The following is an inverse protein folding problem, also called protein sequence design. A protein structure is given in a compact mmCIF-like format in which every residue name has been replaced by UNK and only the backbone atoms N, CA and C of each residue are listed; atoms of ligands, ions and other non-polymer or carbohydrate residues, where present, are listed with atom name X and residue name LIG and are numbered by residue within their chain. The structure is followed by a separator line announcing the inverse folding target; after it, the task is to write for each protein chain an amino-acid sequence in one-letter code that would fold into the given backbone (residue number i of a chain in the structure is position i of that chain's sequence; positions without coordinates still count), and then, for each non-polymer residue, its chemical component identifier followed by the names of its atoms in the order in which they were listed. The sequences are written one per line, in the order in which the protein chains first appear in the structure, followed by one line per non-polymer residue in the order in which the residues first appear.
data_IF_422817653611
#
_entry.id   IF_422817653611
#
_cell.length_a   1.000
_cell.length_b   1.000
_cell.length_c   1.000
_cell.angle_alpha   90.00
_cell.angle_beta   90.00
_cell.angle_gamma   90.00
#
_symmetry.space_group_name_H-M   'P 1'
#
loop_
_entity.id
_entity.type
_entity.pdbx_description
1 polymer ?
#
# COMPACT_ATOMS: atom_id res chain seq x y z
N UNK A 1 -8.23 34.28 -15.99
CA UNK A 1 -8.33 32.94 -15.05
C UNK A 1 -9.62 32.47 -15.31
N UNK A 2 -10.08 31.25 -16.05
CA UNK A 2 -11.39 31.23 -15.91
C UNK A 2 -11.68 29.45 -15.06
N UNK A 3 -12.31 29.87 -14.33
CA UNK A 3 -12.43 28.73 -13.04
C UNK A 3 -13.59 27.82 -13.67
N UNK A 4 -13.26 26.93 -14.00
CA UNK A 4 -13.78 25.90 -14.23
C UNK A 4 -14.45 25.40 -12.94
N UNK A 5 -15.36 25.09 -13.09
CA UNK A 5 -16.31 24.78 -11.26
C UNK A 5 -15.79 22.82 -11.26
N UNK A 6 -15.16 22.41 -9.91
CA UNK A 6 -14.66 20.97 -9.73
C UNK A 6 -16.10 19.92 -10.69
N UNK A 7 -15.51 19.56 -11.31
CA UNK A 7 -16.01 18.27 -11.76
C UNK A 7 -16.76 17.78 -10.38
N UNK A 8 -18.41 17.02 -10.57
CA UNK A 8 -18.85 16.46 -9.78
C UNK A 8 -18.24 15.44 -9.82
N UNK A 9 -17.35 14.91 -8.60
CA UNK A 9 -16.77 12.96 -8.50
C UNK A 9 -18.05 12.14 -8.95
N UNK A 10 -17.91 11.49 -9.89
CA UNK A 10 -18.78 10.46 -10.02
C UNK A 10 -19.68 9.56 -8.59
N UNK A 11 -20.83 10.10 -8.68
CA UNK A 11 -21.39 9.24 -8.02
C UNK A 11 -21.69 7.78 -7.79
N UNK A 12 -21.25 6.84 -7.27
CA UNK A 12 -22.38 5.21 -7.80
C UNK A 12 -23.68 5.02 -6.84
N UNK A 13 -24.40 4.89 -7.65
CA UNK A 13 -25.82 3.92 -7.67
C UNK A 13 -25.52 3.08 -8.19
N UNK A 14 -25.81 2.43 -6.67
CA UNK A 14 -25.75 0.39 -6.70
C UNK A 14 -27.27 0.34 -7.12
N UNK A 15 -27.25 -0.51 -8.23
CA UNK A 15 -28.29 -1.29 -8.85
C UNK A 15 -28.59 -2.71 -8.76
N UNK A 16 -29.83 -3.18 -8.35
CA UNK A 16 -30.42 -4.48 -8.19
C UNK A 16 -30.46 -5.10 -9.24
N UNK A 17 -29.95 -5.98 -10.03
CA UNK A 17 -30.18 -6.34 -11.01
C UNK A 17 -31.06 -7.34 -11.21
N UNK A 18 -32.13 -8.14 -12.35
CA UNK A 18 -32.96 -8.92 -12.12
C UNK A 18 -32.28 -10.15 -12.11
N UNK A 19 -32.81 -11.23 -11.30
CA UNK A 19 -32.70 -12.28 -11.32
C UNK A 19 -32.48 -13.09 -12.49
N UNK A 20 -31.18 -13.11 -12.85
CA UNK A 20 -30.92 -14.34 -14.02
C UNK A 20 -31.90 -15.62 -14.25
N UNK A 21 -31.98 -16.80 -13.13
CA UNK A 21 -32.46 -17.36 -12.63
C UNK A 21 -33.94 -17.31 -13.27
N UNK A 22 -35.00 -16.26 -12.74
CA UNK A 22 -35.85 -15.94 -13.14
C UNK A 22 -36.60 -15.79 -14.87
N UNK A 23 -35.67 -14.23 -14.89
CA UNK A 23 -35.35 -14.35 -16.41
C UNK A 23 -35.15 -15.70 -17.42
N UNK A 24 -34.55 -16.79 -17.19
CA UNK A 24 -34.21 -17.47 -18.13
C UNK A 24 -35.44 -18.76 -18.36
N UNK A 25 -35.81 -18.87 -17.14
CA UNK A 25 -37.40 -19.29 -16.96
C UNK A 25 -38.07 -18.66 -17.97
N UNK A 26 -38.15 -17.48 -18.00
CA UNK A 26 -39.29 -16.74 -18.88
C UNK A 26 -38.81 -16.95 -20.45
N UNK A 27 -37.17 -16.79 -20.85
CA UNK A 27 -36.91 -16.46 -21.68
C UNK A 27 -37.01 -18.01 -22.56
N UNK A 28 -37.10 -19.22 -21.43
CA UNK A 28 -37.23 -20.36 -22.59
C UNK A 28 -38.51 -20.98 -22.53
N UNK A 29 -39.86 -20.58 -21.85
CA UNK A 29 -41.06 -20.47 -22.18
C UNK A 29 -41.28 -19.63 -23.35
N UNK A 30 -40.93 -18.75 -23.54
CA UNK A 30 -40.90 -17.98 -24.66
C UNK A 30 -40.34 -18.49 -25.82
N UNK A 31 -38.93 -19.16 -26.34
CA UNK A 31 -38.48 -19.62 -27.10
C UNK A 31 -39.36 -21.14 -27.23
N UNK A 32 -39.68 -22.03 -26.22
CA UNK A 32 -41.32 -23.23 -26.19
C UNK A 32 -42.31 -22.39 -26.83
N UNK A 33 -42.74 -21.20 -26.66
CA UNK A 33 -44.21 -20.76 -27.43
C UNK A 33 -43.92 -20.59 -28.64
N UNK A 34 -42.39 -19.71 -28.96
CA UNK A 34 -42.50 -19.94 -30.18
C UNK A 34 -41.91 -21.00 -30.97
N UNK A 35 -41.54 -21.97 -30.55
CA UNK A 35 -41.61 -23.44 -31.73
C UNK A 35 -42.69 -23.58 -31.74
N UNK A 36 -43.42 -23.96 -30.95
CA UNK A 36 -44.92 -24.21 -30.85
C UNK A 36 -45.73 -23.63 -31.71
N UNK A 37 -45.61 -22.15 -31.54
CA UNK A 37 -46.77 -21.39 -32.50
C UNK A 37 -45.88 -21.81 -34.19
N UNK A 38 -44.66 -21.85 -34.35
CA UNK A 38 -44.09 -22.10 -35.94
C UNK A 38 -44.37 -23.13 -35.82
N UNK A 39 -43.95 -24.52 -35.18
CA UNK A 39 -44.82 -25.59 -35.54
C UNK A 39 -46.21 -26.02 -35.84
N UNK A 40 -46.95 -25.64 -35.14
CA UNK A 40 -48.69 -25.74 -35.59
C UNK A 40 -48.94 -24.45 -36.53
N UNK A 41 -48.52 -23.50 -36.90
CA UNK A 41 -48.89 -22.73 -38.29
C UNK A 41 -49.58 -23.71 -39.53
N UNK A 42 -50.69 -23.61 -39.54
CA UNK A 42 -51.05 -24.36 -40.74
C UNK A 42 -51.14 -23.93 -41.77
N UNK A 43 -50.58 -22.82 -41.98
CA UNK A 43 -50.28 -22.13 -44.02
C UNK A 43 -48.75 -21.36 -43.63
N UNK A 44 -47.99 -21.62 -44.54
CA UNK A 44 -46.92 -20.36 -44.58
C UNK A 44 -47.15 -18.68 -44.98
N UNK A 45 -46.49 -17.95 -43.67
CA UNK A 45 -47.05 -16.69 -43.73
C UNK A 45 -48.07 -16.60 -43.12
N UNK A 46 -48.27 -17.23 -42.21
CA UNK A 46 -49.97 -17.19 -41.28
C UNK A 46 -49.27 -16.01 -39.96
N UNK A 47 -50.16 -15.30 -39.06
CA UNK A 47 -50.23 -14.68 -38.05
C UNK A 47 -49.45 -14.89 -37.27
N UNK A 48 -49.68 -16.30 -37.27
CA UNK A 48 -49.10 -17.10 -36.33
C UNK A 48 -47.67 -17.53 -36.13
N UNK A 49 -47.14 -17.80 -37.60
CA UNK A 49 -45.99 -17.95 -37.83
C UNK A 49 -44.97 -16.39 -37.48
N UNK A 50 -45.47 -15.59 -37.93
CA UNK A 50 -45.57 -14.24 -37.65
C UNK A 50 -44.90 -13.48 -36.07
N UNK A 51 -45.68 -14.47 -35.55
CA UNK A 51 -45.84 -14.29 -33.89
C UNK A 51 -44.68 -15.46 -33.34
N UNK A 52 -44.49 -16.20 -33.87
CA UNK A 52 -43.64 -17.20 -33.63
C UNK A 52 -42.06 -16.64 -33.96
N UNK A 53 -42.18 -16.17 -35.07
CA UNK A 53 -40.78 -15.75 -35.42
C UNK A 53 -40.40 -14.34 -34.82
N UNK A 54 -41.61 -13.85 -34.45
CA UNK A 54 -40.92 -12.66 -33.71
C UNK A 54 -40.75 -12.68 -31.76
N UNK A 55 -41.48 -13.87 -31.24
CA UNK A 55 -40.86 -14.33 -29.92
C UNK A 55 -39.81 -15.18 -30.01
N UNK A 56 -39.25 -16.17 -30.97
CA UNK A 56 -38.08 -16.35 -30.97
C UNK A 56 -37.07 -15.41 -31.13
N UNK A 57 -36.81 -14.23 -32.62
CA UNK A 57 -35.77 -13.11 -32.12
C UNK A 57 -36.14 -12.39 -30.69
N UNK A 58 -36.93 -11.96 -30.49
CA UNK A 58 -36.91 -11.48 -28.43
C UNK A 58 -36.13 -12.39 -27.80
N UNK A 59 -36.42 -13.65 -27.77
CA UNK A 59 -36.28 -15.22 -26.91
C UNK A 59 -34.54 -14.39 -27.21
N UNK A 60 -33.68 -14.75 -28.18
CA UNK A 60 -32.58 -14.88 -29.19
C UNK A 60 -31.83 -13.30 -28.34
N UNK A 61 -32.63 -12.36 -28.35
CA UNK A 61 -32.03 -10.81 -28.00
C UNK A 61 -31.84 -10.94 -26.77
N UNK A 62 -33.06 -11.19 -26.07
CA UNK A 62 -32.87 -11.58 -24.44
C UNK A 62 -31.49 -12.66 -24.11
N UNK A 63 -31.10 -13.57 -24.98
CA UNK A 63 -29.93 -13.99 -23.81
C UNK A 63 -28.89 -13.53 -23.98
N UNK A 64 -28.34 -12.33 -24.77
CA UNK A 64 -27.62 -11.80 -24.71
C UNK A 64 -27.51 -10.44 -23.16
N UNK A 65 -28.56 -10.66 -22.64
CA UNK A 65 -28.42 -10.08 -21.40
C UNK A 65 -27.62 -10.65 -20.21
N UNK A 66 -27.68 -11.95 -20.06
CA UNK A 66 -27.25 -12.88 -19.00
C UNK A 66 -25.89 -12.54 -18.63
N UNK A 67 -25.61 -12.32 -17.48
CA UNK A 67 -24.13 -12.52 -16.48
C UNK A 67 -23.86 -12.91 -15.42
N UNK A 68 -22.73 -13.50 -14.83
CA UNK A 68 -22.73 -13.82 -13.71
C UNK A 68 -21.50 -13.03 -13.30
N UNK A 69 -21.86 -12.78 -11.64
CA UNK A 69 -20.77 -12.04 -10.62
C UNK A 69 -20.03 -13.04 -9.55
N UNK A 70 -19.38 -13.02 -9.45
CA UNK A 70 -18.44 -13.12 -8.49
C UNK A 70 -18.26 -13.00 -7.07
N UNK A 71 -18.10 -13.21 -6.04
CA UNK A 71 -18.33 -12.64 -4.86
C UNK A 71 -17.10 -11.10 -5.02
N UNK A 72 -17.34 -10.37 -4.21
CA UNK A 72 -16.41 -9.09 -4.43
C UNK A 72 -15.96 -8.84 -6.01
N UNK A 73 -17.23 -8.82 -6.32
CA UNK A 73 -16.77 -8.25 -8.12
C UNK A 73 -18.01 -7.42 -8.02
N UNK A 74 -17.76 -5.75 -8.68
CA UNK A 74 -18.88 -5.57 -9.41
C UNK A 74 -18.65 -5.02 -11.01
N UNK A 75 -19.72 -4.95 -11.79
CA UNK A 75 -20.14 -4.19 -12.51
C UNK A 75 -21.08 -3.25 -12.82
N UNK A 76 -19.92 -2.47 -13.57
CA UNK A 76 -20.43 -0.57 -13.85
C UNK A 76 -21.50 -1.13 -15.63
N UNK A 77 -22.52 -0.41 -15.44
CA UNK A 77 -23.63 -0.70 -16.82
C UNK A 77 -23.76 0.62 -17.05
N UNK A 78 -23.37 0.98 -18.08
CA UNK A 78 -23.17 2.22 -19.27
C UNK A 78 -23.94 1.88 -20.37
N UNK A 79 -25.03 2.51 -20.73
CA UNK A 79 -26.15 2.44 -21.46
C UNK A 79 -25.62 3.91 -22.68
N UNK A 80 -25.28 3.97 -23.61
CA UNK A 80 -24.98 4.54 -24.96
C UNK A 80 -24.20 5.59 -24.11
N UNK A 81 -22.80 5.35 -23.80
CA UNK A 81 -22.46 6.60 -22.96
C UNK A 81 -22.69 6.96 -21.97
N UNK A 82 -23.92 6.66 -21.13
CA UNK A 82 -24.61 7.65 -19.82
C UNK A 82 -24.38 6.14 -18.73
N UNK A 83 -23.70 6.51 -17.47
CA UNK A 83 -23.39 6.01 -16.26
C UNK A 83 -25.03 5.78 -15.79
N UNK A 84 -25.22 3.85 -15.91
CA UNK A 84 -26.67 3.77 -14.96
C UNK A 84 -26.72 3.55 -13.69
N UNK A 85 -25.31 2.47 -13.32
CA UNK A 85 -25.35 2.00 -11.82
C UNK A 85 -24.45 1.06 -12.30
N UNK A 86 -24.03 0.80 -10.94
CA UNK A 86 -23.06 -0.69 -10.29
C UNK A 86 -24.08 -2.06 -9.34
N UNK A 87 -23.98 -2.85 -10.17
CA UNK A 87 -23.89 -3.99 -9.94
C UNK A 87 -22.74 -4.91 -9.03
N UNK A 88 -23.33 -4.68 -7.19
CA UNK A 88 -22.35 -5.45 -6.35
C UNK A 88 -22.68 -6.73 -6.13
N UNK A 89 -24.09 -7.12 -6.48
CA UNK A 89 -24.70 -8.66 -5.50
C UNK A 89 -24.09 -9.50 -6.42
N UNK A 90 -23.34 -10.71 -5.90
CA UNK A 90 -23.18 -11.91 -6.28
C UNK A 90 -23.85 -12.85 -6.86
N UNK A 91 -23.91 -13.44 -8.11
CA UNK A 91 -24.54 -14.28 -8.43
C UNK A 91 -25.19 -14.56 -10.36
N UNK A 92 -25.97 -15.05 -10.60
CA UNK A 92 -26.31 -14.93 -11.56
C UNK A 92 -27.78 -13.92 -12.02
N UNK A 93 -27.56 -12.67 -13.19
CA UNK A 93 -28.01 -11.59 -12.72
C UNK A 93 -28.24 -11.52 -14.74
N UNK A 94 -29.86 -10.84 -14.67
CA UNK A 94 -29.92 -10.55 -16.53
C UNK A 94 -29.83 -8.77 -16.17
N UNK A 95 -29.10 -8.04 -17.56
CA UNK A 95 -29.38 -6.65 -17.61
C UNK A 95 -29.65 -6.55 -18.67
N UNK A 96 -29.91 -5.51 -19.30
CA UNK A 96 -30.12 -5.12 -20.91
C UNK A 96 -29.26 -5.17 -21.84
N UNK A 97 -29.14 -6.16 -22.73
CA UNK A 97 -28.48 -6.46 -24.04
C UNK A 97 -27.57 -5.24 -24.82
N UNK A 98 -28.33 -3.91 -24.29
CA UNK A 98 -27.64 -2.91 -25.09
C UNK A 98 -26.70 -2.05 -23.95
N UNK A 99 -26.32 -2.50 -22.66
CA UNK A 99 -25.19 -1.81 -21.59
C UNK A 99 -24.02 -2.21 -22.28
N UNK A 100 -23.33 -1.42 -22.33
CA UNK A 100 -22.51 -1.26 -23.42
C UNK A 100 -21.31 -3.22 -21.90
N UNK A 101 -20.62 -3.25 -22.39
CA UNK A 101 -19.33 -4.62 -22.00
C UNK A 101 -18.11 -4.32 -21.93
N UNK A 102 -17.48 -3.14 -22.41
CA UNK A 102 -16.25 -2.70 -22.77
C UNK A 102 -15.82 -1.75 -21.80
N UNK A 103 -14.71 -1.42 -21.40
CA UNK A 103 -13.54 -0.39 -20.92
C UNK A 103 -12.89 -0.08 -22.20
N UNK A 104 -12.85 0.89 -22.73
CA UNK A 104 -12.29 1.88 -23.86
C UNK A 104 -10.90 1.36 -23.72
N UNK A 105 -10.53 0.83 -22.77
CA UNK A 105 -9.04 0.83 -22.36
C UNK A 105 -7.85 0.10 -22.97
N UNK A 106 -7.95 -1.06 -22.39
CA UNK A 106 -7.57 -2.16 -21.89
C UNK A 106 -6.83 -2.84 -23.45
N UNK A 107 -7.41 -2.54 -24.51
CA UNK A 107 -6.94 -3.27 -25.64
C UNK A 107 -5.98 -2.32 -26.39
N UNK A 108 -5.30 -1.72 -25.92
CA UNK A 108 -4.00 -1.03 -26.74
C UNK A 108 -2.69 -1.13 -25.77
N UNK A 109 -2.88 -1.47 -24.21
CA UNK A 109 -1.17 -1.88 -23.19
C UNK A 109 -1.28 -3.68 -23.59
N UNK A 110 -2.31 -4.26 -23.58
CA UNK A 110 -1.96 -5.43 -23.87
C UNK A 110 -1.35 -5.72 -25.56
N UNK A 111 -1.37 -4.86 -25.99
CA UNK A 111 -1.24 -5.27 -27.55
C UNK A 111 0.83 -4.21 -27.50
N UNK A 112 1.05 -3.18 -26.34
CA UNK A 112 2.25 -2.60 -26.56
C UNK A 112 3.09 -3.76 -25.49
N UNK A 113 2.58 -4.19 -24.74
CA UNK A 113 3.15 -5.36 -23.34
C UNK A 113 3.72 -6.82 -24.59
N UNK A 114 2.90 -7.00 -25.19
CA UNK A 114 3.41 -8.07 -26.29
C UNK A 114 4.39 -7.70 -27.11
N UNK A 115 4.81 -6.46 -27.48
CA UNK A 115 5.72 -6.04 -28.11
C UNK A 115 6.94 -5.72 -27.74
N UNK A 116 6.95 -5.42 -26.34
CA UNK A 116 8.03 -4.73 -25.33
C UNK A 116 9.09 -6.15 -24.72
N UNK A 117 8.13 -7.10 -25.13
CA UNK A 117 8.82 -8.47 -24.71
C UNK A 117 10.37 -9.22 -25.18
N UNK A 118 11.55 -9.40 -24.82
CA UNK A 118 12.71 -9.48 -25.60
C UNK A 118 12.52 -11.28 -25.56
N UNK A 119 13.09 -11.55 -27.29
CA UNK A 119 12.29 -12.73 -27.78
C UNK A 119 13.83 -13.97 -26.94
N UNK A 120 13.75 -13.76 -26.09
CA UNK A 120 14.61 -15.34 -25.39
C UNK A 120 13.93 -16.02 -23.69
N UNK A 121 12.71 -16.21 -24.26
CA UNK A 121 12.19 -17.86 -22.71
C UNK A 121 12.03 -18.81 -23.46
N UNK A 122 12.51 -19.72 -23.93
CA UNK A 122 12.37 -20.97 -24.17
C UNK A 122 11.29 -21.85 -23.34
N UNK A 123 10.09 -22.00 -23.42
CA UNK A 123 9.24 -23.05 -22.13
C UNK A 123 8.73 -21.96 -21.76
N UNK A 124 7.88 -20.81 -21.73
CA UNK A 124 6.81 -20.23 -20.80
C UNK A 124 5.62 -21.47 -21.39
N UNK A 125 4.65 -21.76 -21.03
CA UNK A 125 3.15 -22.10 -21.28
C UNK A 125 2.54 -21.18 -21.66
N UNK A 126 2.32 -21.39 -22.68
CA UNK A 126 1.75 -20.15 -23.28
C UNK A 126 0.24 -20.36 -22.51
N UNK A 127 -0.39 -19.11 -21.73
CA UNK A 127 -1.61 -19.15 -21.09
C UNK A 127 -2.69 -19.44 -22.51
N UNK A 128 -3.80 -20.78 -22.20
CA UNK A 128 -4.20 -21.14 -23.39
C UNK A 128 -4.96 -19.92 -23.22
N UNK A 129 -5.43 -19.18 -24.80
CA UNK A 129 -6.29 -18.52 -24.83
C UNK A 129 -7.58 -19.14 -25.36
N UNK A 130 -8.31 -19.08 -24.04
CA UNK A 130 -9.88 -19.01 -24.20
C UNK A 130 -10.80 -18.71 -25.01
N UNK A 131 -11.55 -19.24 -25.87
CA UNK A 131 -12.51 -18.63 -27.26
C UNK A 131 -13.37 -17.34 -26.34
N UNK A 132 -12.57 -15.99 -25.26
CA UNK A 132 -12.98 -15.15 -25.42
C UNK A 132 -12.74 -13.75 -26.20
N UNK A 133 -13.60 -13.45 -26.84
CA UNK A 133 -13.82 -12.08 -27.22
C UNK A 133 -12.96 -10.95 -26.63
N UNK A 134 -11.64 -10.31 -27.16
CA UNK A 134 -10.99 -9.34 -26.85
C UNK A 134 -11.97 -8.47 -26.65
N UNK A 135 -12.03 -7.76 -25.33
CA UNK A 135 -12.59 -6.14 -25.05
C UNK A 135 -13.54 -5.97 -24.26
N UNK A 136 -14.31 -7.31 -23.37
CA UNK A 136 -15.84 -7.62 -23.18
C UNK A 136 -15.75 -7.54 -21.49
N UNK A 137 -15.07 -6.82 -20.68
CA UNK A 137 -15.09 -6.76 -19.30
C UNK A 137 -15.20 -5.53 -18.66
N UNK A 138 -16.83 -5.07 -17.95
CA UNK A 138 -16.61 -3.89 -17.58
C UNK A 138 -16.71 -4.50 -16.05
N UNK A 139 -15.97 -5.22 -15.70
CA UNK A 139 -15.90 -6.20 -14.00
C UNK A 139 -14.62 -5.86 -13.28
N UNK A 140 -14.89 -4.91 -12.16
CA UNK A 140 -13.95 -4.58 -11.60
C UNK A 140 -14.19 -5.14 -10.21
N UNK A 141 -12.80 -6.10 -9.92
CA UNK A 141 -12.51 -6.27 -8.72
C UNK A 141 -12.29 -5.59 -7.71
N UNK A 142 -13.23 -6.29 -6.34
CA UNK A 142 -13.48 -5.23 -4.87
C UNK A 142 -12.70 -5.73 -4.16
N UNK A 143 -11.96 -6.69 -4.51
CA UNK A 143 -11.00 -7.29 -3.62
C UNK A 143 -9.36 -6.40 -2.97
N UNK A 144 -9.10 -6.56 -1.80
CA UNK A 144 -7.70 -5.81 -1.72
C UNK A 144 -6.83 -6.52 -2.70
N UNK A 145 -6.03 -5.41 -3.15
CA UNK A 145 -4.93 -5.43 -3.77
C UNK A 145 -3.78 -4.59 -2.86
N UNK A 146 -2.69 -5.86 -3.25
CA UNK A 146 -1.37 -5.46 -2.65
C UNK A 146 -0.21 -4.42 -4.17
N UNK A 147 0.04 -3.61 -3.49
CA UNK A 147 1.18 -2.77 -4.39
C UNK A 147 2.51 -2.59 -3.27
N UNK A 148 3.50 -3.09 -3.96
CA UNK A 148 4.96 -3.13 -3.36
C UNK A 148 5.96 -2.01 -4.49
N UNK A 149 6.04 -1.04 -3.91
CA UNK A 149 7.05 0.18 -4.89
C UNK A 149 8.50 -0.70 -4.43
N UNK A 150 8.87 -0.29 -5.50
CA UNK A 150 10.70 -0.71 -5.66
C UNK A 150 11.55 0.44 -4.77
N UNK A 151 12.51 0.06 -4.37
CA UNK A 151 13.55 0.77 -3.86
C UNK A 151 13.80 2.26 -4.27
N UNK A 152 13.03 3.62 -3.85
CA UNK A 152 12.79 4.84 -4.22
C UNK A 152 14.39 4.84 -3.72
N UNK A 153 14.97 6.22 -4.21
CA UNK A 153 16.36 7.30 -3.67
C UNK A 153 15.71 8.12 -4.03
N UNK A 154 15.68 9.07 -2.29
CA UNK A 154 15.12 10.16 -2.01
C UNK A 154 15.88 10.43 -0.95
N UNK A 155 15.92 11.80 -0.45
CA UNK A 155 16.54 12.84 0.40
C UNK A 155 14.98 12.67 1.43
N UNK A 156 16.03 12.66 2.88
CA UNK A 156 15.31 12.57 3.98
C UNK A 156 15.02 14.84 4.36
N UNK A 157 14.91 14.29 5.62
CA UNK A 157 14.15 15.75 6.12
C UNK A 157 15.83 16.75 6.38
N UNK A 158 16.87 15.87 6.32
CA UNK A 158 18.25 16.90 6.47
C UNK A 158 19.07 16.50 5.05
N UNK A 159 18.12 16.04 4.40
CA UNK A 159 18.82 16.25 2.80
C UNK A 159 19.96 14.42 2.97
N UNK A 160 20.10 13.83 3.75
CA UNK A 160 20.46 12.63 3.49
C UNK A 160 20.09 11.82 2.09
N UNK A 161 20.63 10.88 1.27
CA UNK A 161 19.97 10.08 0.45
C UNK A 161 19.85 8.67 1.28
N UNK A 162 18.49 8.18 0.84
CA UNK A 162 18.44 7.20 2.01
C UNK A 162 16.99 6.54 0.50
N UNK A 163 17.38 4.60 0.84
CA UNK A 163 16.61 4.12 -0.49
C UNK A 163 15.49 3.60 0.79
N UNK A 164 13.98 4.04 0.01
CA UNK A 164 12.46 3.35 0.72
C UNK A 164 11.68 2.93 0.20
N UNK A 165 11.10 1.67 0.09
CA UNK A 165 10.04 1.31 -0.02
C UNK A 165 9.15 0.91 0.87
N UNK A 166 8.06 1.00 0.04
CA UNK A 166 6.63 0.74 0.76
C UNK A 166 5.67 -0.55 0.39
N UNK A 167 5.21 -0.64 1.24
CA UNK A 167 3.44 -1.81 0.35
C UNK A 167 2.54 -1.17 1.15
N UNK A 168 1.50 -1.00 0.01
CA UNK A 168 -0.01 -0.28 0.24
C UNK A 168 -0.89 -1.46 -0.22
N UNK A 169 -1.28 -1.96 0.56
CA UNK A 169 -2.74 -2.40 0.63
C UNK A 169 -4.28 -1.37 0.91
N UNK A 170 -4.27 -1.99 -0.80
CA UNK A 170 -5.95 -0.92 -1.17
C UNK A 170 -7.17 -1.97 -1.82
N UNK A 171 -8.37 -1.36 -1.97
CA UNK A 171 -9.52 -1.92 -2.66
C UNK A 171 -10.35 -0.48 -3.68
N UNK A 172 -11.11 -1.15 -4.21
CA UNK A 172 -11.81 0.32 -4.84
C UNK A 172 -12.95 0.04 -3.83
N UNK A 173 -13.16 1.34 -3.51
CA UNK A 173 -14.50 1.56 -3.06
C UNK A 173 -15.73 1.86 -3.55
N UNK A 174 -15.30 3.01 -4.49
CA UNK A 174 -16.44 3.91 -5.50
C UNK A 174 -16.27 3.75 -6.85
N UNK A 175 -16.58 3.02 -7.59
CA UNK A 175 -16.48 1.97 -9.14
C UNK A 175 -17.07 3.18 -9.91
N UNK A 176 -17.69 4.33 -9.59
CA UNK A 176 -17.87 5.20 -10.60
C UNK A 176 -16.72 5.79 -10.53
N UNK A 177 -16.07 5.99 -9.68
CA UNK A 177 -14.59 7.10 -9.74
C UNK A 177 -13.53 6.61 -10.13
N UNK A 178 -13.45 5.26 -9.96
CA UNK A 178 -12.27 4.16 -10.19
C UNK A 178 -12.42 4.31 -11.55
N UNK A 179 -13.70 4.27 -12.13
CA UNK A 179 -13.82 4.25 -13.94
C UNK A 179 -14.16 5.21 -14.99
N UNK A 180 -14.63 6.29 -14.22
CA UNK A 180 -14.71 7.33 -14.91
C UNK A 180 -13.87 9.01 -14.48
N UNK A 181 -13.20 9.03 -13.23
CA UNK A 181 -12.44 9.82 -12.65
C UNK A 181 -11.11 10.02 -13.63
N UNK A 182 -10.44 8.53 -13.25
CA UNK A 182 -9.39 8.38 -13.86
C UNK A 182 -9.63 7.40 -14.82
N UNK A 183 -8.38 7.49 -15.64
CA UNK A 183 -7.79 6.84 -17.05
C UNK A 183 -7.66 5.07 -16.70
N UNK A 184 -6.83 4.74 -15.71
CA UNK A 184 -6.39 3.48 -15.47
C UNK A 184 -6.10 3.53 -13.82
N UNK A 185 -7.14 3.11 -12.75
CA UNK A 185 -7.39 3.51 -11.48
C UNK A 185 -5.83 2.60 -10.71
N UNK A 186 -5.09 1.64 -11.46
CA UNK A 186 -3.95 1.23 -10.65
C UNK A 186 -2.78 1.61 -10.90
N UNK A 187 -2.72 1.97 -12.50
CA UNK A 187 -1.69 3.09 -12.59
C UNK A 187 -1.52 4.00 -11.77
N UNK A 188 -2.69 4.71 -11.79
CA UNK A 188 -2.87 5.95 -10.35
C UNK A 188 -2.76 5.45 -9.47
N UNK A 189 -2.78 4.49 -8.56
CA UNK A 189 -2.39 4.03 -7.25
C UNK A 189 -1.03 3.88 -7.45
N UNK A 190 -0.15 3.46 -8.07
CA UNK A 190 0.94 3.28 -8.25
C UNK A 190 2.02 4.64 -8.51
N UNK A 191 1.45 5.32 -9.33
CA UNK A 191 2.15 6.95 -9.63
C UNK A 191 2.06 7.44 -8.06
N UNK A 192 0.72 7.88 -7.38
CA UNK A 192 0.48 8.31 -6.78
C UNK A 192 1.20 7.59 -5.13
N UNK A 193 1.60 6.42 -5.10
CA UNK A 193 1.88 5.87 -3.95
C UNK A 193 3.48 6.02 -3.76
N UNK A 194 4.11 6.21 -4.65
CA UNK A 194 5.03 6.50 -4.96
C UNK A 194 5.68 8.51 -4.82
N UNK A 195 5.10 9.14 -5.16
CA UNK A 195 4.85 10.17 -5.34
C UNK A 195 4.66 10.35 -3.26
N UNK A 196 3.50 9.75 -2.80
CA UNK A 196 3.83 9.77 -1.25
C UNK A 196 4.68 9.67 -0.31
N UNK A 197 5.48 8.05 -0.62
CA UNK A 197 6.51 7.76 -0.05
C UNK A 197 7.88 9.23 0.05
N UNK A 198 8.17 9.51 -1.35
CA UNK A 198 8.85 10.46 -1.64
C UNK A 198 8.81 11.80 -0.52
N UNK A 199 6.89 12.37 -0.65
CA UNK A 199 6.44 13.24 0.08
C UNK A 199 6.90 12.62 1.63
N UNK A 200 6.69 11.82 2.22
CA UNK A 200 6.55 11.43 3.94
C UNK A 200 8.43 11.14 4.14
N UNK A 201 9.11 10.63 3.02
CA UNK A 201 10.48 10.57 3.29
C UNK A 201 11.19 12.11 3.64
N UNK A 202 11.19 13.02 2.65
CA UNK A 202 11.41 14.33 2.79
C UNK A 202 10.73 15.29 3.93
N UNK A 203 9.85 14.66 4.62
CA UNK A 203 9.16 14.97 6.06
C UNK A 203 9.72 14.75 7.28
N UNK A 204 10.36 13.91 7.23
CA UNK A 204 10.48 12.84 8.15
C UNK A 204 12.73 12.62 8.01
N UNK A 205 12.99 12.83 9.49
CA UNK A 205 14.41 11.83 9.12
C UNK A 205 15.04 10.73 9.70
N UNK A 206 15.99 10.53 8.83
CA UNK A 206 15.95 8.67 8.90
C UNK A 206 15.88 8.29 10.04
N UNK A 207 16.99 8.65 10.71
CA UNK A 207 17.66 8.14 12.26
C UNK A 207 17.99 9.13 13.30
N UNK A 208 18.01 10.32 13.11
CA UNK A 208 18.10 11.47 14.42
C UNK A 208 17.26 12.56 14.02
N UNK A 209 16.50 12.28 15.08
CA UNK A 209 15.37 13.73 15.41
C UNK A 209 15.89 14.50 16.68
N UNK A 210 15.62 15.53 16.75
CA UNK A 210 15.56 16.80 18.12
C UNK A 210 15.21 15.61 19.39
N UNK A 211 15.44 15.81 20.37
CA UNK A 211 14.59 15.40 21.46
C UNK A 211 13.18 14.84 21.45
N UNK A 212 12.38 13.62 21.03
CA UNK A 212 11.43 13.82 20.94
C UNK A 212 10.37 14.09 19.53
N UNK A 213 11.43 14.06 18.51
CA UNK A 213 11.54 14.01 16.91
C UNK A 213 10.98 12.60 16.22
N UNK A 214 9.73 12.53 15.73
CA UNK A 214 9.32 11.03 15.04
C UNK A 214 10.23 11.22 13.70
N UNK A 215 10.91 9.93 13.74
CA UNK A 215 12.26 9.65 12.66
C UNK A 215 11.47 8.51 12.04
N UNK A 216 12.04 7.98 10.67
CA UNK A 216 11.43 6.80 9.74
C UNK A 216 12.08 5.76 10.69
N UNK A 217 13.06 5.41 11.20
CA UNK A 217 13.59 4.28 11.49
C UNK A 217 12.66 4.05 13.24
N UNK A 218 12.32 5.11 14.07
CA UNK A 218 11.91 5.25 15.51
C UNK A 218 10.80 4.95 15.87
N UNK A 219 9.68 5.69 14.73
CA UNK A 219 8.15 6.23 14.79
C UNK A 219 7.87 5.40 13.38
N UNK A 220 8.13 3.95 13.43
CA UNK A 220 7.58 3.34 12.30
C UNK A 220 5.97 3.43 12.04
N UNK A 221 5.18 3.09 13.26
CA UNK A 221 3.93 3.39 13.54
C UNK A 221 3.33 4.46 12.99
N UNK A 222 4.00 5.92 13.33
CA UNK A 222 3.60 6.93 13.03
C UNK A 222 3.62 7.39 12.08
N UNK A 223 4.46 6.67 11.08
CA UNK A 223 4.89 6.97 10.04
C UNK A 223 4.17 6.86 9.05
N UNK A 224 3.81 5.15 9.61
CA UNK A 224 2.74 4.38 8.60
C UNK A 224 1.26 5.16 8.54
N UNK A 225 1.08 5.54 9.48
CA UNK A 225 -0.42 6.38 9.73
C UNK A 225 -0.25 7.44 8.92
N UNK A 226 0.76 8.50 9.30
CA UNK A 226 0.90 9.35 8.01
C UNK A 226 1.22 9.34 6.34
N UNK A 227 1.69 7.98 6.31
CA UNK A 227 1.47 7.54 4.71
C UNK A 227 0.30 6.78 4.55
N UNK A 228 -0.29 6.33 5.57
CA UNK A 228 -1.75 5.95 5.17
C UNK A 228 -2.87 7.28 4.75
N UNK A 229 -2.58 8.34 5.34
CA UNK A 229 -3.56 9.28 5.54
C UNK A 229 -3.45 10.21 4.46
N UNK A 230 -1.80 10.35 4.06
CA UNK A 230 -1.44 11.14 2.50
C UNK A 230 -1.77 10.05 1.66
N UNK A 231 -1.86 8.97 1.45
CA UNK A 231 -2.47 7.89 0.64
C UNK A 231 -3.73 8.03 0.47
N UNK A 232 -4.81 8.12 1.23
CA UNK A 232 -5.97 8.33 1.35
C UNK A 232 -6.74 9.62 0.95
N UNK A 233 -6.08 10.61 1.02
CA UNK A 233 -6.23 12.01 0.60
C UNK A 233 -5.62 11.69 -1.00
N UNK A 234 -4.93 11.62 -1.31
CA UNK A 234 -4.42 11.19 -3.17
C UNK A 234 -5.22 10.62 -3.72
N UNK A 235 -5.67 9.29 -2.92
CA UNK A 235 -6.08 7.80 -3.78
C UNK A 235 -7.61 8.16 -3.93
N UNK A 236 -8.30 8.78 -2.96
CA UNK A 236 -9.57 9.23 -2.74
C UNK A 236 -10.60 10.17 -4.38
N UNK A 237 -9.81 10.54 -4.73
CA UNK A 237 -10.32 11.14 -6.63
C UNK A 237 -10.27 9.85 -7.19
N UNK A 238 -9.66 8.60 -7.03
CA UNK A 238 -10.05 7.03 -7.59
C UNK A 238 -10.91 6.25 -7.39
N UNK A 239 -11.85 6.76 -6.07
CA UNK A 239 -12.35 6.24 -5.74
C UNK A 239 -11.70 4.66 -4.93
N UNK A 240 -10.64 4.93 -4.55
CA UNK A 240 -10.00 3.77 -3.48
C UNK A 240 -9.36 3.78 -2.18
N UNK A 241 -9.93 3.23 -0.97
CA UNK A 241 -9.48 3.01 -0.09
C UNK A 241 -8.37 2.44 0.30
N UNK A 242 -7.31 2.89 1.10
CA UNK A 242 -6.52 2.40 1.29
C UNK A 242 -6.50 1.86 2.95
N UNK A 243 -6.31 0.49 3.07
CA UNK A 243 -6.49 -0.70 4.30
C UNK A 243 -5.49 -0.43 5.11
N UNK A 244 -3.94 -0.07 4.56
CA UNK A 244 -2.94 -0.22 4.97
C UNK A 244 -1.56 0.24 4.08
N UNK A 245 -0.50 0.93 5.25
CA UNK A 245 0.71 1.27 4.37
C UNK A 245 2.24 0.94 5.27
N UNK A 246 2.84 0.69 4.56
CA UNK A 246 3.67 0.37 5.16
C UNK A 246 5.17 0.65 4.76
N UNK A 247 5.94 1.13 5.34
CA UNK A 247 7.34 1.07 4.95
C UNK A 247 8.04 -0.79 4.92
N UNK A 248 8.61 -1.08 3.65
CA UNK A 248 9.48 -2.54 3.81
C UNK A 248 10.46 -2.37 3.67
N UNK A 249 11.09 -1.40 3.17
CA UNK A 249 12.72 -1.09 3.12
C UNK A 249 13.04 -0.06 3.61
N UNK A 250 14.27 0.34 4.32
CA UNK A 250 14.33 1.79 4.24
C UNK A 250 15.84 1.73 5.24
N UNK A 251 16.78 2.30 4.14
CA UNK A 251 18.21 2.30 4.72
C UNK A 251 18.99 3.44 3.69
N UNK A 252 20.23 3.32 3.91
CA UNK A 252 20.95 4.77 3.79
C UNK A 252 21.17 4.39 1.93
N UNK A 253 21.47 5.42 1.36
CA UNK A 253 21.90 5.06 0.03
C UNK A 253 23.46 4.41 -0.20
N UNK A 254 23.95 3.78 -1.09
CA UNK A 254 25.29 2.83 -0.34
C UNK A 254 26.22 3.62 -0.63
N UNK A 255 26.41 5.00 -1.20
CA UNK A 255 27.31 5.82 -1.45
C UNK A 255 27.70 6.55 0.12
N UNK A 256 27.09 6.67 1.14
CA UNK A 256 26.60 7.25 2.03
C UNK A 256 27.08 6.32 3.29
N UNK A 257 26.18 5.27 2.97
CA UNK A 257 26.22 4.06 4.29
C UNK A 257 27.30 4.05 5.02
N UNK A 258 28.72 3.76 4.46
CA UNK A 258 29.86 3.44 5.30
C UNK A 258 30.21 5.02 6.48
N UNK A 259 29.57 6.07 5.91
CA UNK A 259 30.07 7.24 6.46
C UNK A 259 28.81 7.65 7.61
N UNK A 260 27.77 7.36 7.26
CA UNK A 260 26.76 7.41 8.28
C UNK A 260 27.16 5.96 9.11
N UNK A 261 27.40 4.95 9.27
CA UNK A 261 27.97 3.99 10.04
C UNK A 261 28.92 4.47 11.25
N UNK A 262 30.02 5.27 10.05
CA UNK A 262 31.38 5.69 11.15
C UNK A 262 30.52 6.79 11.77
N UNK A 263 29.30 7.64 11.86
CA UNK A 263 28.81 8.74 12.62
C UNK A 263 28.09 7.88 13.65
N UNK A 264 27.58 6.90 13.29
CA UNK A 264 26.61 6.50 14.53
C UNK A 264 27.02 5.23 15.29
N UNK A 265 28.86 5.02 14.81
CA UNK A 265 29.54 4.10 15.75
C UNK A 265 30.15 5.34 16.57
N UNK A 266 30.24 6.64 16.28
CA UNK A 266 30.98 7.58 17.07
C UNK A 266 30.33 8.03 18.03
N UNK A 267 28.88 8.28 17.69
CA UNK A 267 27.85 8.93 18.50
C UNK A 267 27.61 7.70 19.88
N UNK A 268 27.24 6.22 18.99
CA UNK A 268 27.21 5.60 20.27
C UNK A 268 28.48 5.68 21.80
N UNK A 269 29.72 5.58 21.04
CA UNK A 269 31.11 5.31 21.88
C UNK A 269 30.52 6.71 22.57
N UNK A 270 30.56 7.71 22.33
CA UNK A 270 30.59 9.08 23.15
C UNK A 270 29.10 8.76 24.40
N UNK A 271 27.96 8.06 23.53
CA UNK A 271 27.10 7.98 24.60
C UNK A 271 27.40 7.01 25.56
N UNK A 272 27.86 5.80 25.57
CA UNK A 272 28.25 5.24 26.38
C UNK A 272 29.51 5.91 26.93
N UNK A 273 30.03 6.58 26.94
CA UNK A 273 31.54 7.07 27.64
C UNK A 273 30.81 7.94 28.91
N UNK A 274 29.69 8.95 28.09
CA UNK A 274 28.87 9.50 29.06
C UNK A 274 28.22 9.15 30.30
N UNK A 275 27.44 7.77 29.65
CA UNK A 275 26.61 7.30 31.06
C UNK A 275 28.05 6.82 31.65
N UNK A 276 29.24 5.90 31.62
CA UNK A 276 30.41 5.45 32.10
C UNK A 276 31.00 6.65 33.34
N UNK A 277 30.83 7.62 32.81
CA UNK A 277 31.51 9.11 33.38
C UNK A 277 30.45 9.19 34.75
N UNK A 278 28.90 9.18 34.25
CA UNK A 278 27.89 9.73 35.00
C UNK A 278 28.15 9.00 36.37
N UNK A 279 27.72 7.40 35.89
CA UNK A 279 27.81 6.64 36.67
C UNK A 279 29.04 6.53 37.83
N UNK A 280 30.44 6.76 37.00
CA UNK A 280 31.81 6.76 37.80
C UNK A 280 31.43 7.67 38.81
N UNK A 281 31.09 8.86 38.69
CA UNK A 281 30.56 9.75 39.93
C UNK A 281 29.63 9.75 40.52
N UNK A 282 28.89 9.28 40.08
CA UNK A 282 27.60 8.49 41.20
C UNK A 282 28.25 7.59 42.30
N UNK A 283 29.07 6.25 41.94
CA UNK A 283 29.90 5.50 42.52
C UNK A 283 30.75 6.20 43.46
N UNK A 284 31.32 7.06 42.98
CA UNK A 284 32.86 8.37 43.80
C UNK A 284 31.85 8.50 44.80
N UNK A 285 30.75 9.08 44.70
CA UNK A 285 30.33 9.96 45.38
C UNK A 285 29.46 8.98 47.01
N UNK A 286 29.01 7.77 46.18
CA UNK A 286 28.52 7.04 47.37
C UNK A 286 29.06 6.11 48.15
N UNK A 287 30.83 5.91 47.69
CA UNK A 287 31.66 5.14 48.45
C UNK A 287 32.52 6.16 49.57
N UNK A 288 32.53 7.37 48.61
CA UNK A 288 33.06 8.70 49.77
C UNK A 288 31.70 8.62 51.43
N UNK A 289 30.00 9.00 50.95
CA UNK A 289 29.24 9.01 51.85
C UNK A 289 29.57 8.00 53.08
N UNK A 290 29.72 5.97 52.41
CA UNK A 290 29.37 5.26 52.91
C UNK A 290 30.48 5.17 54.06
N UNK A 291 32.07 5.28 53.26
CA UNK A 291 32.78 5.51 54.28
C UNK A 291 33.30 6.85 55.27
N UNK A 292 32.52 8.07 55.51
CA UNK A 292 32.28 8.64 56.23
C UNK A 292 30.83 8.58 56.98
N UNK A 293 29.78 7.79 56.69
CA UNK A 293 29.23 7.45 57.81
C UNK A 293 29.77 6.04 58.67
N UNK A 294 30.63 5.20 57.81
CA UNK A 294 30.79 4.35 58.99
C UNK A 294 31.87 4.55 59.65
N UNK A 295 32.76 5.98 59.67
CA UNK A 295 33.91 6.26 60.69
C UNK A 295 35.42 5.79 60.78
N UNK A 296 35.05 4.77 59.07
CA UNK A 296 36.25 4.15 58.76
C UNK A 296 37.84 4.74 58.13
N UNK A 297 37.46 6.19 58.02
CA UNK A 297 38.91 6.59 57.60
C UNK A 297 38.41 8.41 58.05
N UNK A 298 39.25 9.16 58.45
CA UNK A 298 39.20 10.85 58.66
C UNK A 298 39.84 11.40 57.46
N UNK A 299 39.19 11.75 56.29
CA UNK A 299 39.39 12.17 54.81
C UNK A 299 39.51 13.61 55.08
N UNK A 300 41.11 14.25 55.40
CA UNK A 300 40.64 15.45 54.38
C UNK A 300 40.50 15.62 53.26
N UNK A 301 40.79 17.35 52.75
CA UNK A 301 40.07 17.82 52.01
C UNK A 301 41.00 17.12 50.58
N UNK A 302 42.13 17.29 50.76
CA UNK A 302 43.10 17.07 50.03
C UNK A 302 43.09 15.29 49.58
N UNK A 303 43.03 14.52 50.52
CA UNK A 303 43.52 13.20 50.17
C UNK A 303 41.88 13.01 49.83
N UNK A 304 40.91 13.67 50.07
CA UNK A 304 39.42 13.47 49.61
C UNK A 304 39.53 13.57 48.08
N UNK A 305 39.90 14.57 47.49
CA UNK A 305 40.50 15.37 46.28
C UNK A 305 41.26 13.75 45.11
N UNK A 306 42.07 13.52 46.15
CA UNK A 306 43.12 12.62 45.41
C UNK A 306 42.98 11.12 45.31
N UNK A 307 41.91 10.33 46.57
CA UNK A 307 40.84 9.43 46.28
C UNK A 307 39.97 9.95 45.27
N UNK A 308 38.98 10.73 45.03
CA UNK A 308 38.36 10.70 43.73
C UNK A 308 38.86 10.99 42.72
N UNK A 309 40.15 11.37 42.67
CA UNK A 309 40.87 11.42 41.18
C UNK A 309 41.27 10.32 41.09
N UNK A 310 41.29 9.19 41.74
CA UNK A 310 42.14 7.91 41.16
C UNK A 310 41.13 7.18 41.23
N UNK A 311 39.87 7.04 42.22
CA UNK A 311 38.78 6.47 41.55
C UNK A 311 38.21 6.73 39.80
N UNK A 312 38.20 7.97 39.73
CA UNK A 312 37.67 8.14 38.48
C UNK A 312 38.30 7.74 37.54
N UNK A 313 39.82 7.93 37.42
CA UNK A 313 41.16 7.30 36.62
C UNK A 313 40.75 5.80 36.27
N UNK A 314 40.70 4.91 37.65
CA UNK A 314 40.34 3.52 37.44
C UNK A 314 38.97 3.10 36.67
N UNK A 315 38.13 4.17 37.18
CA UNK A 315 36.49 3.82 36.67
C UNK A 315 35.90 3.97 34.91
N UNK A 316 36.52 5.29 34.62
CA UNK A 316 36.73 6.07 33.67
C UNK A 316 37.82 4.93 32.85
N UNK A 317 38.98 4.44 32.64
CA UNK A 317 39.87 4.00 32.07
C UNK A 317 39.40 2.79 31.17
N UNK A 318 39.81 2.94 29.88
CA UNK A 318 39.50 1.74 28.84
C UNK A 318 40.69 0.58 29.23
N UNK A 319 41.73 0.76 30.21
CA UNK A 319 42.71 -0.41 30.24
C UNK A 319 42.52 -0.53 32.11
N UNK A 320 42.97 -1.72 32.47
CA UNK A 320 42.99 -2.19 33.60
C UNK A 320 44.24 -1.79 34.38
N UNK A 321 43.62 -1.63 35.49
CA UNK A 321 44.18 -0.76 36.32
C UNK A 321 45.73 -1.54 36.62
N UNK A 322 47.21 -1.53 36.27
CA UNK A 322 47.82 -1.79 37.30
C UNK A 322 48.55 -1.53 38.66
N UNK A 323 48.01 -1.83 39.88
CA UNK A 323 48.68 -1.68 40.68
C UNK A 323 50.20 -1.49 40.62
N UNK A 324 50.23 0.08 41.43
CA UNK A 324 52.08 0.00 41.65
C UNK A 324 52.62 0.19 43.18
N UNK A 325 52.67 -0.80 43.30
CA UNK A 325 53.62 -0.99 45.12
C UNK A 325 54.48 -0.19 45.19
N UNK A 326 54.55 1.13 45.69
CA UNK A 326 55.75 1.48 46.11
C UNK A 326 56.18 0.84 47.46
N UNK A 327 57.32 -0.13 47.86
CA UNK A 327 57.59 -0.47 48.54
C UNK A 327 58.66 0.28 49.46
N UNK A 328 59.73 1.35 48.77
CA UNK A 328 60.49 2.07 49.10
C UNK A 328 60.08 3.21 50.34
N UNK A 329 59.24 3.36 50.84
CA UNK A 329 58.90 4.62 51.99
C UNK A 329 58.60 3.95 53.11
N UNK A 330 58.73 3.02 53.32
CA UNK A 330 57.99 2.33 55.10
C UNK A 330 59.26 2.62 56.03
N UNK A 331 60.56 3.09 55.72
CA UNK A 331 61.36 3.84 56.66
C UNK A 331 61.92 5.04 56.26
N UNK A 332 61.22 6.33 56.87
CA UNK A 332 62.37 7.46 57.61
C UNK A 332 61.42 7.93 58.59
#
# INVERSE_FOLDING_TARGET
MSTRPPRSAATEHVLSAFSGWLLLIVNLALLGAAAYLIGSAAAPGSVQQLLGAASALLGLFMLGGYFTLQPNQARVLILFGAYKGTVRSSGFHWANPFYSRSRGIDSEKQAATDEASPRNRPFARRPKRGLGLPGLSTKLSLRAHNFSSDALKVNDKRGNPVEIAAVVVWRVENTAQAVFDVEDYSSYVEIQSESAIRSIASRYAYDQGEEHEITLRGGADEVALALKEELQVRLAKAGVIVEEARLTHLAYAPEIAPVMLRRQQAEAIIAARKIIVQNAVTMVHMALDELDQKNVVKLDDERRAAMVSNLLVVLCGNSDPSPVINTGTLYT
#
